data_IF_056600466984
#
_entry.id   IF_056600466984
#
_cell.length_a   1.000
_cell.length_b   1.000
_cell.length_c   1.000
_cell.angle_alpha   90.00
_cell.angle_beta   90.00
_cell.angle_gamma   90.00
#
_symmetry.space_group_name_H-M   'P 1'
#
loop_
_entity.id
_entity.type
_entity.pdbx_description
1 polymer ?
#
# COMPACT_ATOMS: atom_id res chain seq x y z
N UNK A 1 9.33 -1.84 8.38
CA UNK A 1 9.51 -1.50 7.32
C UNK A 1 9.27 -0.26 6.82
N UNK A 2 10.18 0.57 5.96
CA UNK A 2 10.51 1.70 6.24
C UNK A 2 9.23 2.22 5.86
N UNK A 3 8.65 2.92 4.51
CA UNK A 3 7.67 3.78 4.22
C UNK A 3 6.11 3.28 3.72
N UNK A 4 5.93 1.96 3.99
CA UNK A 4 4.52 1.08 3.75
C UNK A 4 3.71 1.08 5.38
N UNK A 5 2.26 1.78 4.56
CA UNK A 5 1.14 2.10 5.23
C UNK A 5 -0.21 1.11 5.16
N UNK A 6 -0.91 0.43 5.80
CA UNK A 6 -2.08 0.30 5.37
C UNK A 6 -3.09 2.02 6.17
N UNK A 7 -3.74 1.93 4.76
CA UNK A 7 -4.73 3.50 5.52
C UNK A 7 -6.21 2.96 4.64
N UNK A 8 -6.92 3.69 5.83
CA UNK A 8 -8.49 3.60 5.75
C UNK A 8 -8.99 4.83 5.06
N UNK A 9 -10.04 4.51 3.71
CA UNK A 9 -10.25 5.80 3.32
C UNK A 9 -11.67 6.69 4.09
N UNK A 10 -12.39 5.65 4.21
CA UNK A 10 -13.76 6.04 5.15
C UNK A 10 -13.92 4.90 6.23
N UNK A 11 -14.35 5.79 7.36
CA UNK A 11 -14.78 5.21 8.52
C UNK A 11 -16.36 4.04 8.62
N UNK A 12 -16.47 4.07 7.28
CA UNK A 12 -17.72 2.68 7.51
C UNK A 12 -17.08 1.42 7.15
N UNK A 13 -17.52 0.68 7.98
CA UNK A 13 -17.10 -0.88 8.03
C UNK A 13 -17.34 -2.00 6.55
N UNK A 14 -16.78 -1.31 5.57
CA UNK A 14 -16.57 -1.78 4.52
C UNK A 14 -15.13 -2.41 4.07
N UNK A 15 -14.78 -3.36 3.85
CA UNK A 15 -13.05 -3.43 3.52
C UNK A 15 -12.77 -3.15 2.18
N UNK A 16 -13.45 -2.73 1.56
CA UNK A 16 -13.55 -2.34 0.08
C UNK A 16 -12.53 -0.68 0.16
N UNK A 17 -12.82 -0.03 1.97
CA UNK A 17 -12.26 0.71 2.05
C UNK A 17 -10.77 1.10 2.38
N UNK A 18 -10.25 0.13 2.17
CA UNK A 18 -8.49 0.00 2.78
C UNK A 18 -7.57 0.01 1.57
N UNK A 19 -6.43 0.56 1.32
CA UNK A 19 -5.46 0.84 0.53
C UNK A 19 -4.11 0.48 1.53
N UNK A 20 -3.11 -0.28 0.65
CA UNK A 20 -1.76 -0.02 1.38
C UNK A 20 -0.98 1.26 0.66
N UNK A 21 -0.56 1.95 1.38
CA UNK A 21 0.01 2.87 0.66
C UNK A 21 1.63 2.93 0.84
N UNK A 22 2.35 3.52 0.12
CA UNK A 22 3.82 3.72 0.20
C UNK A 22 3.87 4.96 0.13
N UNK A 23 4.93 5.43 1.05
CA UNK A 23 5.35 7.21 0.88
C UNK A 23 6.57 7.31 -0.42
N UNK A 24 6.92 7.73 -0.98
CA UNK A 24 8.07 7.70 -2.06
C UNK A 24 9.04 9.13 -2.08
N UNK A 25 8.79 9.78 -1.47
CA UNK A 25 9.77 10.95 -1.30
C UNK A 25 10.93 11.45 -2.10
N UNK A 26 11.90 10.06 -1.81
CA UNK A 26 12.39 10.39 -2.66
C UNK A 26 12.55 9.68 -4.25
N UNK A 27 11.74 9.50 -4.63
CA UNK A 27 11.55 8.88 -6.37
C UNK A 27 11.05 10.21 -6.73
N UNK A 28 11.32 10.57 -8.20
CA UNK A 28 10.98 11.14 -9.47
C UNK A 28 9.46 10.57 -10.00
N UNK A 29 9.04 11.31 -10.81
CA UNK A 29 7.70 10.71 -11.22
C UNK A 29 8.05 9.26 -12.16
N UNK A 30 9.46 8.92 -12.70
CA UNK A 30 9.50 8.46 -14.15
C UNK A 30 9.87 7.02 -13.19
N UNK A 31 11.14 7.40 -13.00
CA UNK A 31 11.01 6.46 -11.35
C UNK A 31 10.20 5.28 -10.91
N UNK A 32 8.87 6.26 -10.72
CA UNK A 32 7.48 5.47 -10.04
C UNK A 32 6.61 4.96 -10.96
N UNK A 33 6.66 5.48 -12.26
CA UNK A 33 6.17 4.73 -13.55
C UNK A 33 6.90 3.64 -13.78
N UNK A 34 8.02 3.45 -13.68
CA UNK A 34 8.85 2.15 -14.00
C UNK A 34 8.68 1.39 -13.13
N UNK A 35 8.41 1.56 -11.84
CA UNK A 35 8.63 0.94 -10.62
C UNK A 35 6.91 0.01 -10.56
N UNK A 36 6.18 0.77 -10.82
CA UNK A 36 4.49 0.58 -10.85
C UNK A 36 4.78 -0.58 -12.29
N UNK A 37 5.24 -0.19 -13.44
CA UNK A 37 4.94 -1.33 -14.28
C UNK A 37 5.54 -2.79 -14.04
N UNK A 38 7.07 -2.65 -13.71
CA UNK A 38 7.47 -3.96 -13.37
C UNK A 38 6.57 -4.67 -12.05
N UNK A 39 6.11 -4.07 -10.69
CA UNK A 39 5.25 -4.51 -9.70
C UNK A 39 3.61 -4.83 -10.85
N UNK A 40 3.34 -4.31 -11.37
CA UNK A 40 2.15 -4.85 -11.89
C UNK A 40 2.35 -6.35 -13.57
N UNK A 41 3.69 -5.81 -13.72
CA UNK A 41 3.75 -7.14 -14.64
C UNK A 41 4.50 -8.41 -13.97
N UNK A 42 4.76 -8.13 -12.41
CA UNK A 42 5.13 -9.24 -11.65
C UNK A 42 4.40 -10.43 -11.03
N UNK A 43 3.41 -9.48 -10.18
CA UNK A 43 2.25 -9.46 -9.66
C UNK A 43 0.84 -9.50 -10.05
N UNK A 44 0.83 -9.27 -11.32
CA UNK A 44 -0.51 -8.56 -11.99
C UNK A 44 -1.61 -7.86 -11.28
N UNK A 45 -0.69 -6.59 -10.24
CA UNK A 45 -1.63 -5.74 -9.63
C UNK A 45 -1.91 -4.72 -10.35
N UNK A 46 -2.98 -3.93 -10.00
CA UNK A 46 -3.11 -2.74 -10.32
C UNK A 46 -2.92 -1.56 -9.31
N UNK A 47 -2.11 -0.54 -9.58
CA UNK A 47 -1.70 0.28 -8.69
C UNK A 47 -1.73 1.83 -9.12
N UNK A 48 -2.14 2.49 -8.37
CA UNK A 48 -2.18 4.49 -8.57
C UNK A 48 -0.90 4.91 -8.07
N UNK A 49 -0.47 5.62 -8.83
CA UNK A 49 0.38 7.02 -8.56
C UNK A 49 -0.31 8.19 -8.06
N UNK A 50 -0.23 8.42 -6.73
CA UNK A 50 -1.23 9.86 -5.66
C UNK A 50 -0.86 10.60 -5.43
N UNK A 51 -0.98 11.82 -5.33
CA UNK A 51 -0.25 12.75 -4.17
C UNK A 51 -1.24 12.72 -3.07
N UNK A 52 -0.26 12.47 -2.19
CA UNK A 52 -0.19 12.68 -0.76
C UNK A 52 -1.07 14.14 -0.25
N UNK A 53 -1.48 14.25 1.05
CA UNK A 53 -1.76 15.89 1.08
C UNK A 53 -0.95 16.74 1.40
N UNK A 54 0.00 16.18 1.66
CA UNK A 54 1.73 16.87 1.70
C UNK A 54 2.16 17.30 0.48
N UNK A 55 1.41 17.18 -0.61
CA UNK A 55 2.06 17.42 -2.33
C UNK A 55 3.43 16.09 -2.64
N UNK A 56 3.64 15.34 -1.67
CA UNK A 56 4.21 14.30 -1.94
C UNK A 56 3.86 12.97 -2.89
N UNK A 57 4.21 12.94 -3.48
CA UNK A 57 4.07 11.76 -4.59
C UNK A 57 3.89 10.30 -3.98
N UNK A 58 2.46 9.30 -4.03
CA UNK A 58 2.47 8.23 -3.21
C UNK A 58 2.41 6.86 -4.18
N UNK A 59 2.53 5.58 -3.90
CA UNK A 59 1.93 4.65 -4.40
C UNK A 59 0.98 3.90 -3.66
N UNK A 60 -0.35 3.68 -4.04
CA UNK A 60 -1.32 3.19 -3.70
C UNK A 60 -1.77 1.95 -4.55
N UNK A 61 -1.82 0.65 -3.63
CA UNK A 61 -2.04 -0.70 -3.94
C UNK A 61 -4.22 -0.42 -3.39
N UNK A 62 -4.78 -0.95 -4.54
CA UNK A 62 -6.55 -0.61 -4.46
C UNK A 62 -6.63 -2.38 -4.83
N UNK A 63 -8.04 -2.55 -4.23
CA UNK A 63 -8.77 -3.57 -4.21
C UNK A 63 -8.11 -5.11 -3.47
N UNK A 64 -9.08 -5.33 -2.32
CA UNK A 64 -9.10 -6.02 -1.41
C UNK A 64 -7.50 -7.39 -1.79
N UNK A 65 -8.08 -7.95 -2.39
CA UNK A 65 -7.36 -8.95 -3.56
C UNK A 65 -5.80 -8.89 -3.48
N UNK A 66 -5.61 -7.68 -4.07
CA UNK A 66 -3.85 -7.34 -4.31
C UNK A 66 -3.52 -7.37 -2.76
N UNK A 67 -4.36 -6.46 -2.37
CA UNK A 67 -4.04 -5.98 -0.83
C UNK A 67 -3.53 -7.17 0.11
N UNK A 68 -4.41 -8.32 0.20
CA UNK A 68 -4.16 -9.51 0.72
C UNK A 68 -3.14 -10.33 0.22
N UNK A 69 -2.81 -10.40 -1.28
CA UNK A 69 -1.79 -11.35 -1.61
C UNK A 69 -0.47 -10.22 -1.61
N UNK A 70 -0.08 -8.93 -1.09
CA UNK A 70 0.75 -8.20 -0.21
C UNK A 70 0.89 -8.36 0.58
N UNK A 71 0.23 -8.94 1.32
CA UNK A 71 0.24 -8.98 2.81
C UNK A 71 0.98 -10.58 2.71
N UNK A 72 0.51 -11.50 2.39
CA UNK A 72 0.97 -12.83 2.10
C UNK A 72 2.20 -13.05 1.96
N UNK A 73 2.74 -12.31 0.80
CA UNK A 73 4.10 -12.05 0.11
C UNK A 73 5.24 -12.11 1.11
N UNK A 74 4.67 -10.30 1.85
CA UNK A 74 5.03 -9.64 2.98
C UNK A 74 5.22 -10.03 4.48
N UNK A 75 4.55 -11.02 5.19
CA UNK A 75 3.90 -11.91 5.99
C UNK A 75 5.00 -12.51 6.89
N UNK A 76 6.42 -13.39 5.96
CA UNK A 76 7.16 -13.84 5.95
C UNK A 76 8.44 -13.35 6.72
N UNK A 77 8.22 -12.25 6.41
CA UNK A 77 9.56 -11.26 6.54
C UNK A 77 9.13 -10.20 7.24
N UNK A 78 8.13 -9.89 7.56
CA UNK A 78 7.31 -8.87 8.64
C UNK A 78 7.71 -9.46 10.27
N UNK A 79 9.04 -8.16 11.30
CA UNK A 79 9.13 -8.19 12.04
C UNK A 79 7.91 -7.66 12.81
N UNK A 80 7.54 -8.08 14.21
CA UNK A 80 6.81 -7.94 15.16
C UNK A 80 6.21 -6.60 15.15
N UNK A 81 7.61 -5.81 15.64
CA UNK A 81 7.58 -4.43 15.60
C UNK A 81 6.73 -3.74 15.10
N UNK A 82 6.59 -4.12 13.64
CA UNK A 82 6.06 -3.52 12.00
C UNK A 82 4.71 -3.85 12.20
N UNK A 83 4.11 -4.64 12.76
CA UNK A 83 2.66 -5.41 12.68
C UNK A 83 1.77 -4.25 13.01
N UNK A 84 1.81 -3.42 13.40
CA UNK A 84 1.45 -2.14 14.02
C UNK A 84 0.50 -1.58 12.72
N UNK A 85 1.52 -0.94 11.59
CA UNK A 85 1.38 -0.36 10.95
C UNK A 85 0.69 -1.07 9.29
N UNK A 86 -0.12 -2.66 9.84
CA UNK A 86 -0.67 -3.65 9.35
C UNK A 86 -2.27 -3.83 9.88
N UNK A 87 -1.92 -3.41 11.14
CA UNK A 87 -3.39 -3.39 11.96
C UNK A 87 -4.28 -2.55 12.18
N UNK A 88 -5.65 -3.65 11.40
CA UNK A 88 -6.76 -2.73 11.38
C UNK A 88 -7.36 -2.63 12.70
N UNK A 89 -7.56 -1.83 13.54
CA UNK A 89 -8.44 -1.82 14.65
C UNK A 89 -10.21 -2.91 13.55
N UNK A 90 -10.28 -3.71 13.87
CA UNK A 90 -11.12 -4.60 13.44
C UNK A 90 -12.04 -4.56 14.88
N UNK A 91 -12.49 -3.52 15.42
CA UNK A 91 -13.52 -3.58 16.63
C UNK A 91 -14.88 -4.41 15.87
N UNK A 92 -14.70 -5.45 16.75
CA UNK A 92 -16.18 -6.40 16.67
C UNK A 92 -16.95 -6.15 17.15
#
# INVERSE_FOLDING_TARGET
MGDGSLVQMHKKQNYQNYRVQFSTECFNKDSLIHFKEKIEQKYGWSLKIGVHTSKKLVINIYNFQNILDFLNITSPYMIDCFSYKWRTTIVK
#
